data_IF_096270847119
#
_entry.id   IF_096270847119
#
_cell.length_a   1.000
_cell.length_b   1.000
_cell.length_c   1.000
_cell.angle_alpha   90.00
_cell.angle_beta   90.00
_cell.angle_gamma   90.00
#
_symmetry.space_group_name_H-M   'P 1'
#
loop_
_entity.id
_entity.type
_entity.pdbx_description
1 polymer ?
#
# COMPACT_ATOMS: atom_id res chain seq x y z
N UNK A 1 -18.39 -14.63 -6.88
CA UNK A 1 -17.42 -15.53 -7.22
C UNK A 1 -16.49 -14.70 -6.39
N UNK A 2 -15.55 -16.06 -5.58
CA UNK A 2 -14.42 -15.70 -4.52
C UNK A 2 -13.22 -15.90 -5.21
N UNK A 3 -12.95 -14.51 -4.91
CA UNK A 3 -11.74 -13.73 -5.71
C UNK A 3 -10.63 -14.37 -4.74
N UNK A 4 -9.46 -14.98 -4.96
CA UNK A 4 -8.24 -15.18 -4.15
C UNK A 4 -7.30 -14.37 -4.81
N UNK A 5 -6.34 -13.52 -3.79
CA UNK A 5 -5.53 -13.21 -4.23
C UNK A 5 -3.92 -13.83 -3.20
N UNK A 6 -3.42 -14.69 -3.90
CA UNK A 6 -2.09 -15.17 -3.67
C UNK A 6 -0.99 -14.24 -3.27
N UNK A 7 -0.46 -15.01 -2.00
CA UNK A 7 1.30 -14.08 -1.66
C UNK A 7 2.10 -14.83 -1.55
N UNK A 8 3.10 -14.94 -2.17
CA UNK A 8 4.19 -16.19 -2.39
C UNK A 8 5.60 -15.30 -1.99
N UNK A 9 5.52 -14.15 -1.67
CA UNK A 9 6.81 -13.21 -1.20
C UNK A 9 6.51 -12.62 0.08
N UNK A 10 7.32 -12.90 0.60
CA UNK A 10 7.20 -12.02 2.38
C UNK A 10 7.22 -10.46 2.46
N UNK A 11 7.59 -9.91 1.17
CA UNK A 11 7.74 -8.67 1.47
C UNK A 11 6.25 -8.36 0.99
N UNK A 12 5.55 -9.15 -0.07
CA UNK A 12 4.19 -8.95 -0.63
C UNK A 12 2.89 -9.06 0.72
N UNK A 13 3.97 -10.12 1.40
CA UNK A 13 2.63 -10.13 3.12
C UNK A 13 2.91 -8.52 4.29
N UNK A 14 4.02 -7.82 3.60
CA UNK A 14 3.84 -6.81 4.74
C UNK A 14 3.30 -5.73 4.28
N UNK A 15 3.15 -5.70 2.82
CA UNK A 15 1.51 -4.82 2.24
C UNK A 15 0.58 -5.42 2.98
N UNK A 16 0.05 -6.24 3.03
CA UNK A 16 -1.08 -7.11 3.70
C UNK A 16 -1.14 -7.21 5.16
N UNK A 17 -0.45 -7.15 5.93
CA UNK A 17 -0.16 -6.53 7.60
C UNK A 17 -0.37 -4.97 7.45
N UNK A 18 0.16 -4.32 6.85
CA UNK A 18 0.14 -2.86 6.59
C UNK A 18 -1.68 -2.56 6.28
N UNK A 19 -2.15 -2.84 5.22
CA UNK A 19 -3.58 -2.70 5.32
C UNK A 19 -4.29 -3.34 5.93
N UNK A 20 -4.38 -3.61 6.91
CA UNK A 20 -5.33 -4.70 7.54
C UNK A 20 -4.93 -4.27 9.27
N UNK A 21 -4.07 -3.54 9.14
CA UNK A 21 -3.50 -3.20 10.96
C UNK A 21 -3.79 -1.97 11.97
N UNK A 22 -5.35 -1.79 11.53
CA UNK A 22 -6.05 -1.12 11.95
C UNK A 22 -7.63 -1.52 12.22
N UNK A 23 -8.60 -1.64 13.21
CA UNK A 23 -9.66 -1.20 13.02
C UNK A 23 -10.31 -0.64 12.10
N UNK A 24 -9.89 0.46 12.23
CA UNK A 24 -10.27 1.93 10.79
C UNK A 24 -10.35 1.35 9.43
N UNK A 25 -9.16 0.29 9.27
CA UNK A 25 -9.07 0.24 7.66
C UNK A 25 -9.48 -1.51 7.75
N UNK A 26 -9.26 -2.66 8.58
CA UNK A 26 -11.03 -3.25 8.28
C UNK A 26 -12.23 -2.81 8.08
N UNK A 27 -12.67 -1.60 8.97
CA UNK A 27 -14.13 -1.57 8.78
C UNK A 27 -14.27 -0.89 7.41
N UNK A 28 -13.29 0.17 6.72
CA UNK A 28 -13.23 0.72 5.77
C UNK A 28 -13.34 -0.59 4.27
N UNK A 29 -12.40 -1.74 4.45
CA UNK A 29 -11.83 -2.48 3.64
C UNK A 29 -13.87 -3.72 4.11
N UNK A 30 -14.26 -3.89 4.87
CA UNK A 30 -15.58 -4.25 4.96
C UNK A 30 -16.92 -3.44 4.29
N UNK A 31 -16.92 -2.29 4.06
CA UNK A 31 -17.73 -1.48 3.68
C UNK A 31 -17.97 -1.56 1.61
N UNK A 32 -16.48 -1.47 1.15
CA UNK A 32 -16.29 -1.43 0.28
C UNK A 32 -16.35 -2.86 -0.18
N UNK A 33 -16.24 -4.20 0.22
CA UNK A 33 -16.62 -5.47 -0.01
C UNK A 33 -18.26 -5.66 -0.10
N UNK A 34 -18.91 -5.08 0.70
CA UNK A 34 -20.40 -5.01 0.61
C UNK A 34 -20.95 -4.32 -0.80
N UNK A 35 -20.49 -2.96 -1.27
CA UNK A 35 -20.61 -2.49 -2.18
C UNK A 35 -19.87 -1.75 -2.35
N UNK A 36 -19.92 -0.90 -3.82
CA UNK A 36 -19.06 0.03 -4.46
C UNK A 36 -19.63 1.66 -3.42
N UNK A 37 -18.21 2.34 -3.08
CA UNK A 37 -18.37 3.56 -2.16
C UNK A 37 -17.65 4.55 -3.23
N UNK A 38 -18.26 5.39 -2.72
CA UNK A 38 -17.49 6.86 -3.88
C UNK A 38 -16.60 7.35 -2.36
N UNK A 39 -15.51 8.12 -3.05
CA UNK A 39 -14.54 8.97 -2.08
C UNK A 39 -14.89 9.46 -0.92
N UNK A 40 -16.48 10.46 -1.42
CA UNK A 40 -17.06 11.51 -0.47
C UNK A 40 -17.95 10.10 0.93
N UNK A 41 -17.91 9.45 0.33
CA UNK A 41 -18.76 8.52 1.13
C UNK A 41 -17.67 7.92 2.19
N UNK A 42 -17.06 7.48 1.85
CA UNK A 42 -15.82 6.65 2.65
C UNK A 42 -15.69 7.93 3.39
N UNK A 43 -15.20 9.20 3.28
CA UNK A 43 -14.55 10.31 3.81
C UNK A 43 -15.65 10.31 5.31
N UNK A 44 -16.97 10.63 4.56
CA UNK A 44 -18.11 11.05 5.34
C UNK A 44 -17.97 10.33 6.46
N UNK A 45 -18.15 8.19 6.08
CA UNK A 45 -18.26 7.39 7.26
C UNK A 45 -16.40 7.29 8.09
N UNK A 46 -15.52 7.81 7.51
CA UNK A 46 -13.97 7.01 8.32
C UNK A 46 -13.70 8.31 8.45
N UNK A 47 -13.63 9.51 7.85
CA UNK A 47 -12.76 10.62 7.81
C UNK A 47 -11.31 10.72 6.90
N UNK A 48 -10.32 11.58 7.10
CA UNK A 48 -9.52 10.97 6.41
C UNK A 48 -8.64 9.79 6.29
N UNK A 49 -8.59 9.36 7.50
CA UNK A 49 -8.31 8.19 7.64
C UNK A 49 -8.49 7.15 6.54
N UNK A 50 -9.96 7.29 6.29
CA UNK A 50 -10.24 6.24 5.04
C UNK A 50 -9.95 6.60 4.12
N UNK A 51 -10.13 7.78 3.67
CA UNK A 51 -9.24 8.21 2.40
C UNK A 51 -7.73 7.45 2.57
N UNK A 52 -6.69 7.80 3.23
CA UNK A 52 -5.55 6.87 3.54
C UNK A 52 -5.48 5.69 3.60
N UNK A 53 -6.72 4.62 4.08
CA UNK A 53 -6.70 3.34 3.95
C UNK A 53 -7.16 3.12 2.76
N UNK A 54 -8.12 3.50 2.14
CA UNK A 54 -8.53 3.31 0.48
C UNK A 54 -7.16 3.38 -0.68
N UNK A 55 -6.87 4.23 -0.59
CA UNK A 55 -5.22 4.88 -1.10
C UNK A 55 -4.37 3.57 -0.85
N UNK A 56 -4.38 2.90 -0.10
CA UNK A 56 -3.27 1.94 0.36
C UNK A 56 -4.11 0.73 -0.24
N UNK A 57 -5.14 0.28 0.09
CA UNK A 57 -5.30 -0.39 -0.86
C UNK A 57 -5.61 -0.43 -2.06
N UNK A 58 -5.76 0.66 -2.77
CA UNK A 58 -5.32 0.87 -4.30
C UNK A 58 -4.21 0.43 -4.89
N UNK A 59 -3.30 1.28 -3.91
CA UNK A 59 -1.95 1.17 -4.42
C UNK A 59 -1.13 -0.46 -4.64
N UNK A 60 -2.07 -1.38 -3.48
CA UNK A 60 -1.73 -2.89 -3.34
C UNK A 60 -2.59 -3.58 -4.13
N UNK A 61 -3.74 -2.93 -4.99
CA UNK A 61 -4.18 -3.36 -5.68
C UNK A 61 -5.38 -4.47 -4.70
N UNK A 62 -5.93 -4.26 -4.04
CA UNK A 62 -6.83 -5.29 -3.12
C UNK A 62 -8.45 -4.59 -3.21
N UNK A 63 -8.24 -3.21 -4.25
CA UNK A 63 -9.67 -2.48 -4.66
C UNK A 63 -9.24 -2.42 -5.96
N UNK A 64 -10.35 -2.91 -7.28
CA UNK A 64 -11.00 -2.11 -8.05
C UNK A 64 -11.52 -0.31 -7.91
N UNK A 65 -11.47 0.64 -8.69
CA UNK A 65 -11.34 1.75 -8.87
C UNK A 65 -12.31 2.31 -10.45
N UNK A 66 -12.99 2.89 -10.12
CA UNK A 66 -13.88 3.25 -11.46
C UNK A 66 -14.11 5.07 -11.09
N UNK A 67 -14.68 5.48 -12.27
CA UNK A 67 -14.85 7.37 -12.44
C UNK A 67 -16.12 7.33 -12.63
N UNK A 68 -16.87 7.47 -11.73
CA UNK A 68 -18.69 7.68 -11.91
C UNK A 68 -19.17 8.85 -11.91
N UNK A 69 -20.12 9.53 -12.71
CA UNK A 69 -20.64 10.70 -12.51
C UNK A 69 -21.13 10.83 -11.34
N UNK A 70 -21.57 11.79 -10.50
CA UNK A 70 -22.68 12.12 -9.72
C UNK A 70 -23.30 13.20 -10.05
N UNK A 71 -24.91 13.25 -9.92
CA UNK A 71 -25.97 14.05 -10.66
C UNK A 71 -25.26 15.08 -9.53
N UNK A 72 -25.42 15.45 -8.70
CA UNK A 72 -25.37 16.35 -7.31
C UNK A 72 -23.97 17.11 -7.59
N UNK A 73 -22.51 16.74 -8.27
CA UNK A 73 -21.45 17.35 -8.81
C UNK A 73 -21.17 17.45 -10.22
N UNK A 74 -20.71 18.87 -10.36
CA UNK A 74 -19.94 18.56 -11.72
C UNK A 74 -18.84 18.30 -12.26
N UNK A 75 -18.21 16.95 -11.40
CA UNK A 75 -16.96 16.74 -11.46
C UNK A 75 -17.40 14.79 -11.00
N UNK A 76 -16.97 14.13 -12.15
CA UNK A 76 -16.97 12.64 -11.78
C UNK A 76 -16.02 12.51 -10.52
N UNK A 77 -16.96 11.63 -10.06
CA UNK A 77 -16.33 11.14 -8.79
C UNK A 77 -15.56 9.47 -8.71
N UNK A 78 -14.42 9.27 -7.98
CA UNK A 78 -13.93 7.92 -7.83
C UNK A 78 -14.74 7.44 -6.91
N UNK A 79 -14.92 5.80 -7.24
CA UNK A 79 -15.98 4.80 -6.68
C UNK A 79 -14.46 3.57 -6.46
N UNK A 80 -15.08 2.68 -5.41
CA UNK A 80 -14.07 1.31 -5.33
C UNK A 80 -14.89 0.52 -4.90
N UNK A 81 -14.24 -0.66 -5.15
CA UNK A 81 -14.85 -2.39 -4.25
C UNK A 81 -14.20 -2.58 -4.14
N UNK A 82 -13.91 -4.25 -2.98
CA UNK A 82 -12.96 -4.54 -2.71
C UNK A 82 -13.01 -5.55 -4.24
N UNK A 83 -11.73 -6.30 -4.67
CA UNK A 83 -11.16 -6.81 -5.34
C UNK A 83 -11.39 -8.64 -4.99
N UNK A 84 -10.90 -8.66 -3.64
CA UNK A 84 -10.43 -9.99 -3.03
C UNK A 84 -11.33 -10.07 -2.09
N UNK A 85 -11.98 -11.50 -1.96
CA UNK A 85 -12.61 -11.80 -0.62
C UNK A 85 -11.93 -13.01 -0.18
N UNK A 86 -10.36 -13.48 -0.48
CA UNK A 86 -9.87 -14.16 0.60
C UNK A 86 -8.14 -13.93 0.30
N UNK A 87 -7.38 -14.68 0.91
CA UNK A 87 -5.88 -14.73 0.69
C UNK A 87 -5.54 -16.26 0.79
N UNK A 88 -4.85 -16.48 -0.22
CA UNK A 88 -4.05 -17.78 0.13
C UNK A 88 -2.42 -17.49 0.02
N UNK A 89 -2.00 -17.85 1.41
CA UNK A 89 -0.84 -17.35 1.48
C UNK A 89 -0.13 -18.39 1.53
N UNK A 90 1.32 -18.66 1.18
CA UNK A 90 2.64 -19.57 0.68
C UNK A 90 4.05 -18.98 0.74
N UNK A 91 4.41 -19.47 1.24
CA UNK A 91 6.48 -19.28 0.62
C UNK A 91 7.10 -19.72 2.22
N UNK A 92 8.40 -20.18 1.52
CA UNK A 92 8.93 -19.80 2.55
C UNK A 92 10.86 -19.08 2.14
N UNK A 93 10.84 -18.39 3.30
CA UNK A 93 11.94 -17.97 3.29
C UNK A 93 13.48 -17.96 4.65
N UNK A 94 14.52 -17.43 4.37
CA UNK A 94 15.64 -17.77 5.33
C UNK A 94 14.59 -16.35 6.73
N UNK A 95 15.56 -17.21 8.15
CA UNK A 95 15.39 -16.07 8.99
C UNK A 95 15.74 -14.99 8.74
N UNK A 96 17.12 -14.35 8.51
CA UNK A 96 17.02 -13.12 8.37
C UNK A 96 16.49 -12.34 7.67
N UNK A 97 15.51 -13.01 6.11
CA UNK A 97 14.35 -12.36 5.44
C UNK A 97 13.12 -12.04 5.85
N UNK A 98 12.50 -12.89 7.22
CA UNK A 98 11.64 -13.17 8.05
C UNK A 98 11.70 -11.88 9.23
N UNK A 99 13.28 -11.77 9.22
CA UNK A 99 13.37 -10.67 10.38
C UNK A 99 13.23 -9.21 9.68
N UNK A 100 13.88 -9.38 9.03
CA UNK A 100 13.94 -8.07 8.29
C UNK A 100 12.32 -7.57 7.47
N UNK A 101 11.48 -8.21 7.24
CA UNK A 101 10.09 -7.84 7.22
C UNK A 101 9.43 -7.53 8.53
N UNK A 102 9.71 -8.57 9.58
CA UNK A 102 9.25 -8.49 10.77
C UNK A 102 9.39 -6.98 11.65
N UNK A 103 11.09 -6.38 11.29
CA UNK A 103 11.63 -5.06 11.64
C UNK A 103 10.81 -3.69 10.90
N UNK A 104 10.71 -4.20 9.51
CA UNK A 104 9.64 -3.50 8.67
C UNK A 104 8.10 -3.12 8.91
N UNK A 105 7.26 -4.28 9.64
CA UNK A 105 6.01 -4.07 9.86
C UNK A 105 6.08 -3.56 11.38
N UNK A 106 6.66 -3.95 11.91
CA UNK A 106 7.03 -3.34 13.76
C UNK A 106 7.54 -2.62 14.38
N UNK A 107 8.47 -1.71 12.95
CA UNK A 107 9.22 -0.40 13.72
C UNK A 107 7.94 0.68 13.52
N UNK A 108 7.91 1.35 14.61
CA UNK A 108 7.76 2.93 15.22
C UNK A 108 6.77 3.05 13.80
N UNK A 109 5.66 3.96 13.66
CA UNK A 109 5.44 5.33 12.88
C UNK A 109 6.55 6.26 12.41
N UNK A 110 6.85 6.90 13.63
CA UNK A 110 7.89 8.02 13.63
C UNK A 110 8.95 7.52 12.82
N UNK A 111 9.87 6.55 13.57
CA UNK A 111 11.13 6.18 12.82
C UNK A 111 11.18 5.59 11.28
N UNK A 112 10.19 5.23 10.94
CA UNK A 112 9.51 4.45 9.73
C UNK A 112 9.45 5.74 8.54
N UNK A 113 8.81 6.90 8.93
CA UNK A 113 8.79 8.24 8.61
C UNK A 113 10.40 8.67 8.02
N UNK A 114 10.83 8.85 9.05
CA UNK A 114 12.48 9.37 8.70
C UNK A 114 12.84 8.78 7.64
N UNK A 115 12.93 7.13 7.45
CA UNK A 115 13.72 6.49 6.28
C UNK A 115 12.81 7.06 5.46
N UNK A 116 11.46 6.89 5.21
CA UNK A 116 10.68 6.85 4.11
C UNK A 116 10.70 8.29 3.86
N UNK A 117 11.39 9.26 4.28
CA UNK A 117 11.60 10.89 3.80
C UNK A 117 12.68 10.72 3.02
N UNK A 118 13.90 10.10 3.75
CA UNK A 118 15.30 9.87 3.12
C UNK A 118 15.23 9.02 1.96
N UNK A 119 13.88 8.33 1.49
CA UNK A 119 14.02 7.59 0.39
C UNK A 119 13.44 8.49 -0.87
N UNK A 120 12.44 9.05 -0.32
CA UNK A 120 11.30 9.74 -0.89
C UNK A 120 12.00 11.13 -1.47
N UNK A 121 13.32 11.66 -0.95
CA UNK A 121 14.29 12.51 -1.39
C UNK A 121 15.05 12.16 -2.22
N UNK A 122 15.47 10.78 -2.22
CA UNK A 122 16.34 10.42 -3.05
C UNK A 122 16.14 9.76 -4.15
N UNK A 123 14.79 9.79 -4.03
CA UNK A 123 14.05 9.20 -5.40
C UNK A 123 13.12 10.45 -6.54
N UNK A 124 13.34 12.03 -5.93
CA UNK A 124 13.02 12.76 -6.53
C UNK A 124 11.62 12.54 -7.34
N UNK A 125 11.43 13.70 -8.09
CA UNK A 125 10.16 13.88 -9.10
C UNK A 125 9.94 12.88 -10.12
N UNK A 126 11.40 12.38 -11.17
CA UNK A 126 11.24 11.82 -11.96
C UNK A 126 11.24 10.00 -11.78
N UNK A 127 11.19 10.02 -10.57
CA UNK A 127 11.91 8.46 -9.73
C UNK A 127 13.40 7.74 -10.02
N UNK A 128 13.95 7.21 -8.94
CA UNK A 128 15.08 7.01 -9.21
C UNK A 128 15.08 5.13 -9.55
N UNK A 129 16.14 4.76 -10.17
CA UNK A 129 16.98 3.32 -9.76
C UNK A 129 17.09 2.97 -8.77
N UNK A 130 16.49 2.03 -8.44
CA UNK A 130 16.81 0.85 -6.73
C UNK A 130 18.15 1.13 -6.56
N UNK A 131 18.73 0.16 -7.48
CA UNK A 131 20.31 0.20 -7.30
C UNK A 131 20.67 1.90 -6.97
N UNK A 132 20.43 2.78 -7.00
CA UNK A 132 21.52 3.81 -6.66
C UNK A 132 20.62 4.24 -4.97
N UNK A 133 19.32 3.88 -4.67
CA UNK A 133 18.71 4.22 -3.63
C UNK A 133 19.61 3.14 -2.64
N UNK A 134 19.88 1.94 -3.42
CA UNK A 134 20.58 0.63 -2.13
C UNK A 134 21.52 1.19 -1.55
N UNK A 135 22.69 1.39 -2.74
CA UNK A 135 23.89 2.60 -2.87
C UNK A 135 24.12 3.11 -1.86
N UNK A 136 23.04 4.13 -2.11
CA UNK A 136 23.21 5.30 -0.95
C UNK A 136 22.91 5.24 -0.15
N UNK A 137 22.31 4.25 0.73
CA UNK A 137 21.72 3.80 1.75
C UNK A 137 22.31 2.82 2.41
N UNK A 138 23.27 2.53 1.98
CA UNK A 138 23.83 1.44 2.07
C UNK A 138 23.16 0.00 2.62
N UNK A 139 21.76 -0.28 2.38
CA UNK A 139 21.33 -1.08 2.40
C UNK A 139 20.87 -2.60 1.32
N UNK A 140 20.28 -3.85 1.83
CA UNK A 140 20.04 -4.94 0.73
C UNK A 140 18.69 -4.65 -0.12
N UNK A 141 18.56 -4.85 -1.22
CA UNK A 141 17.49 -4.94 -2.16
C UNK A 141 16.40 -5.45 -1.03
N UNK A 142 16.22 -6.54 -0.76
CA UNK A 142 14.79 -7.21 0.44
C UNK A 142 14.51 -5.76 1.41
N UNK A 143 15.48 -5.14 1.64
CA UNK A 143 14.98 -3.97 2.80
C UNK A 143 14.70 -3.00 1.83
N UNK A 144 14.82 -2.23 1.15
CA UNK A 144 14.26 -1.29 0.10
C UNK A 144 12.76 -1.66 0.17
N UNK A 145 12.93 -2.96 -0.96
CA UNK A 145 11.27 -3.60 -0.88
C UNK A 145 10.38 -3.89 0.05
N UNK A 146 11.12 -3.94 1.28
CA UNK A 146 10.07 -4.10 2.45
C UNK A 146 9.29 -2.80 2.90
N UNK A 147 10.64 -1.59 2.59
CA UNK A 147 10.27 -0.41 2.98
C UNK A 147 9.31 0.47 2.02
N UNK A 148 9.22 0.36 0.66
CA UNK A 148 8.60 0.04 -0.38
C UNK A 148 7.01 -0.35 -0.18
N UNK A 149 6.98 -1.47 0.28
CA UNK A 149 5.19 -2.41 0.32
C UNK A 149 4.96 -1.52 1.54
N UNK A 150 5.71 -1.00 2.70
CA UNK A 150 5.06 -0.15 3.72
C UNK A 150 4.78 1.00 3.44
N UNK A 151 5.18 1.49 2.66
CA UNK A 151 5.08 3.32 2.45
C UNK A 151 3.82 3.38 2.02
N UNK A 152 2.81 4.50 1.81
CA UNK A 152 1.83 5.31 0.72
C UNK A 152 2.46 5.78 -0.09
N UNK A 153 3.62 6.71 0.02
CA UNK A 153 4.37 7.66 -0.92
C UNK A 153 5.32 7.49 -1.71
N UNK A 154 5.30 5.75 -2.28
CA UNK A 154 6.24 5.36 -2.61
C UNK A 154 6.02 3.75 -3.29
N UNK A 155 6.18 4.22 -4.91
CA UNK A 155 5.67 2.87 -5.25
C UNK A 155 7.02 2.03 -6.56
N UNK A 156 6.86 0.45 -6.95
CA UNK A 156 8.11 0.24 -7.56
C UNK A 156 7.62 0.24 -8.89
N UNK A 157 8.23 0.46 -9.99
CA UNK A 157 7.73 0.00 -11.21
C UNK A 157 8.71 -0.95 -12.00
N UNK A 158 9.09 -2.18 -11.97
CA UNK A 158 10.10 -2.28 -12.42
C UNK A 158 11.14 -2.37 -10.98
N UNK A 159 12.43 -2.33 -11.51
CA UNK A 159 13.79 -1.68 -10.95
C UNK A 159 13.65 0.42 -10.62
N UNK A 160 12.51 0.70 -11.23
CA UNK A 160 12.63 2.03 -10.60
C UNK A 160 11.38 2.34 -9.75
N UNK A 161 12.01 2.74 -9.00
CA UNK A 161 11.10 3.47 -7.70
C UNK A 161 10.52 4.82 -8.10
N UNK A 162 9.41 4.97 -7.68
CA UNK A 162 8.45 6.17 -7.79
C UNK A 162 7.39 6.74 -6.80
N UNK A 163 7.37 7.67 -6.63
CA UNK A 163 6.53 8.64 -5.61
C UNK A 163 4.76 7.99 -6.09
N UNK A 164 4.03 7.35 -5.32
CA UNK A 164 3.07 7.02 -5.18
C UNK A 164 1.64 8.00 -6.14
N UNK A 165 2.13 9.37 -5.36
CA UNK A 165 1.38 10.48 -5.89
C UNK A 165 2.01 11.43 -6.17
N UNK A 166 1.89 12.30 -7.44
CA UNK A 166 2.40 13.97 -7.63
C UNK A 166 1.28 15.11 -7.11
#
# INVERSE_FOLDING_TARGET
MMHIKAIEDISDLIALLRAFDTPLKMKAFEAIQEDWHTASEIKKKFGDKGIEAIAFFEKNKLVESRWIPIEEKKKPEKTYKAFYSSFYIKFTCPVTQLSQAAVAVCMEHKDFQKIEEKVFKLVGREGTHEGKIIEKLNIQHSELRNLINRSLKLISKGMKIERAQK
#
